data_IF_302467547401
#
_entry.id   IF_302467547401
#
_cell.length_a   1.000
_cell.length_b   1.000
_cell.length_c   1.000
_cell.angle_alpha   90.00
_cell.angle_beta   90.00
_cell.angle_gamma   90.00
#
_symmetry.space_group_name_H-M   'P 1'
#
loop_
_entity.id
_entity.type
_entity.pdbx_description
1 polymer ?
#
# COMPACT_ATOMS: atom_id res chain seq x y z
N UNK A 1 13.34 -17.93 40.23
CA UNK A 1 13.24 -16.68 39.58
C UNK A 1 13.41 -16.73 38.03
N UNK A 2 12.56 -16.47 37.02
CA UNK A 2 13.51 -17.20 35.64
C UNK A 2 14.47 -16.02 35.11
N UNK A 3 15.25 -16.32 34.61
CA UNK A 3 16.22 -15.60 34.21
C UNK A 3 15.74 -15.07 32.82
N UNK A 4 15.41 -13.95 32.55
CA UNK A 4 15.23 -13.15 31.37
C UNK A 4 16.25 -13.15 30.31
N UNK A 5 16.05 -14.28 29.08
CA UNK A 5 16.64 -13.90 27.94
C UNK A 5 17.21 -12.58 27.73
N UNK A 6 18.15 -12.23 27.51
CA UNK A 6 18.84 -10.85 26.96
C UNK A 6 18.59 -11.15 25.83
N UNK A 7 18.00 -9.42 25.13
CA UNK A 7 17.42 -9.73 23.82
C UNK A 7 19.08 -8.93 22.99
N UNK A 8 19.46 -9.89 22.36
CA UNK A 8 20.52 -9.89 21.69
C UNK A 8 20.15 -8.48 20.49
N UNK A 9 19.19 -8.28 19.97
CA UNK A 9 19.00 -7.10 19.21
C UNK A 9 19.32 -5.83 19.40
N UNK A 10 19.98 -4.90 20.73
CA UNK A 10 19.93 -3.82 21.10
C UNK A 10 21.61 -3.66 20.66
N UNK A 11 22.03 -4.46 20.66
CA UNK A 11 23.88 -4.05 20.42
C UNK A 11 24.13 -3.73 18.87
N UNK A 12 23.52 -4.69 18.17
CA UNK A 12 23.93 -4.55 16.52
C UNK A 12 23.26 -3.06 15.92
N UNK A 13 22.16 -2.49 16.55
CA UNK A 13 21.37 -1.31 15.95
C UNK A 13 21.98 -0.33 15.03
N UNK A 14 22.66 0.52 16.41
CA UNK A 14 23.97 1.41 15.16
C UNK A 14 24.47 0.99 14.01
N UNK A 15 24.87 -0.21 14.14
CA UNK A 15 25.78 -0.45 13.26
C UNK A 15 25.12 -1.08 11.90
N UNK A 16 23.78 -1.56 12.13
CA UNK A 16 22.68 -1.56 10.70
C UNK A 16 22.43 -0.23 10.15
N UNK A 17 22.40 0.73 11.33
CA UNK A 17 22.17 1.98 10.55
C UNK A 17 23.55 2.65 9.80
N UNK A 18 24.69 2.32 10.44
CA UNK A 18 25.63 2.87 9.83
C UNK A 18 26.30 1.97 8.58
N UNK A 19 25.72 0.91 8.69
CA UNK A 19 25.60 -0.60 7.58
C UNK A 19 24.86 0.17 6.31
N UNK A 20 23.40 1.39 6.47
CA UNK A 20 22.99 1.51 5.49
C UNK A 20 23.19 3.15 5.18
N UNK A 21 23.66 3.84 5.92
CA UNK A 21 23.88 5.66 5.81
C UNK A 21 25.77 5.35 5.06
N UNK A 22 26.14 4.80 5.78
CA UNK A 22 27.86 4.92 5.19
C UNK A 22 27.87 3.38 4.22
N UNK A 23 27.54 3.19 2.91
CA UNK A 23 27.45 2.50 2.11
C UNK A 23 28.69 2.07 1.86
N UNK A 24 30.26 1.07 1.93
CA UNK A 24 30.91 0.82 1.88
C UNK A 24 31.04 -0.09 0.72
N UNK A 25 32.05 -0.41 -0.19
CA UNK A 25 32.23 -1.51 -1.42
C UNK A 25 31.55 -0.95 -2.70
N UNK A 26 32.12 -1.82 -3.54
CA UNK A 26 31.41 -1.31 -4.74
C UNK A 26 30.01 -1.75 -5.18
N UNK A 27 29.63 -2.88 -4.00
CA UNK A 27 27.65 -2.55 -4.63
C UNK A 27 27.04 -1.68 -3.06
N UNK A 28 27.41 -1.21 -1.98
CA UNK A 28 27.27 -0.54 -1.18
C UNK A 28 26.19 0.28 -1.45
N UNK A 29 26.40 1.29 -2.15
CA UNK A 29 25.14 2.34 -2.70
C UNK A 29 24.06 1.83 -3.26
N UNK A 30 23.92 0.66 -4.43
CA UNK A 30 23.01 -0.23 -4.65
C UNK A 30 22.09 -0.76 -3.31
N UNK A 31 23.33 -1.74 -2.81
CA UNK A 31 22.47 -2.03 -1.74
C UNK A 31 22.03 -1.07 -0.34
N UNK A 32 21.99 -0.44 -0.33
CA UNK A 32 21.32 0.82 0.83
C UNK A 32 19.98 1.54 0.35
N UNK A 33 20.16 1.34 -1.37
CA UNK A 33 18.72 1.54 -2.00
C UNK A 33 18.06 0.48 -1.74
N UNK A 34 18.37 -0.70 -1.95
CA UNK A 34 17.77 -1.57 -1.24
C UNK A 34 17.02 -1.97 -0.21
N UNK A 35 17.88 -1.22 1.00
CA UNK A 35 17.36 -1.09 2.19
C UNK A 35 16.49 -0.15 2.40
N UNK A 36 17.03 1.36 1.63
CA UNK A 36 15.46 2.22 1.18
C UNK A 36 14.51 1.47 1.09
N UNK A 37 13.82 1.44 0.11
CA UNK A 37 13.32 0.96 -0.43
C UNK A 37 12.42 -0.04 0.14
N UNK A 38 12.94 -0.92 1.75
CA UNK A 38 12.49 -2.12 2.44
C UNK A 38 11.66 -0.41 3.59
N UNK A 39 12.84 0.38 3.90
CA UNK A 39 12.23 0.82 4.65
C UNK A 39 10.75 1.66 4.37
N UNK A 40 11.35 2.42 3.00
CA UNK A 40 9.35 3.10 2.39
C UNK A 40 8.51 2.33 2.66
N UNK A 41 8.72 0.63 2.15
CA UNK A 41 7.84 -0.28 2.06
C UNK A 41 7.27 -0.56 3.46
N UNK A 42 8.08 -0.94 4.77
CA UNK A 42 7.96 -0.88 5.88
C UNK A 42 6.43 0.14 6.47
N UNK A 43 7.22 1.17 6.76
CA UNK A 43 6.69 2.24 7.21
C UNK A 43 5.04 2.82 6.26
N UNK A 44 5.32 2.48 5.17
CA UNK A 44 3.87 2.10 4.23
C UNK A 44 3.12 0.76 4.25
N UNK A 45 3.38 -0.18 6.05
CA UNK A 45 2.44 -1.06 6.20
C UNK A 45 2.80 -2.21 4.74
N UNK A 46 3.63 -2.64 4.61
CA UNK A 46 4.22 -3.48 3.77
C UNK A 46 4.97 -4.44 4.18
N UNK A 47 4.86 -5.43 4.92
CA UNK A 47 5.65 -6.16 5.50
C UNK A 47 6.81 -7.41 5.16
N UNK A 48 6.22 -7.66 3.66
CA UNK A 48 7.27 -8.87 2.95
C UNK A 48 7.78 -8.17 1.68
N UNK A 49 8.47 -8.22 1.13
CA UNK A 49 9.08 -7.48 0.03
C UNK A 49 9.57 -8.59 -0.99
N UNK A 50 9.36 -9.06 -2.07
CA UNK A 50 9.90 -9.77 -3.19
C UNK A 50 11.01 -9.06 -3.44
N UNK A 51 11.71 -10.11 -4.43
CA UNK A 51 13.02 -9.49 -5.47
C UNK A 51 12.80 -8.59 -6.10
N UNK A 52 12.00 -8.80 -7.23
CA UNK A 52 11.32 -8.12 -8.12
C UNK A 52 10.53 -6.75 -7.78
N UNK A 53 10.01 -6.26 -7.01
CA UNK A 53 9.90 -5.31 -5.95
C UNK A 53 10.76 -4.54 -6.34
N UNK A 54 11.98 -5.14 -5.03
CA UNK A 54 13.12 -4.38 -4.73
C UNK A 54 14.03 -3.87 -5.50
N UNK A 55 14.10 -4.62 -6.49
CA UNK A 55 15.31 -4.82 -8.12
C UNK A 55 14.28 -3.69 -9.08
N UNK A 56 12.94 -3.74 -9.10
CA UNK A 56 11.90 -2.26 -10.11
C UNK A 56 12.31 -1.36 -9.18
N UNK A 57 11.85 -1.43 -7.86
CA UNK A 57 12.00 -0.39 -7.27
C UNK A 57 13.34 1.08 -7.08
N UNK A 58 14.34 -0.02 -6.64
CA UNK A 58 15.65 0.34 -6.08
C UNK A 58 16.00 1.81 -6.69
N UNK A 59 15.81 1.82 -8.13
CA UNK A 59 16.23 2.63 -9.68
C UNK A 59 16.23 3.78 -8.79
N UNK A 60 14.95 4.62 -8.47
CA UNK A 60 14.33 6.06 -8.09
C UNK A 60 15.33 6.13 -6.66
N UNK A 61 15.64 5.61 -6.68
CA UNK A 61 16.94 5.84 -5.19
C UNK A 61 18.28 6.34 -5.60
N UNK A 62 18.47 6.23 -6.72
CA UNK A 62 19.93 6.19 -6.98
C UNK A 62 19.94 7.60 -7.98
N UNK A 63 21.36 8.28 -7.82
CA UNK A 63 21.07 9.69 -8.80
C UNK A 63 21.96 8.82 -9.99
N UNK A 64 21.47 9.55 -11.26
CA UNK A 64 21.43 9.27 -12.62
C UNK A 64 22.95 9.03 -12.73
N UNK A 65 24.11 9.46 -12.34
CA UNK A 65 25.24 9.13 -12.20
C UNK A 65 25.36 7.64 -11.28
N UNK A 66 25.18 7.23 -10.57
CA UNK A 66 24.80 6.13 -9.70
C UNK A 66 24.66 5.02 -10.65
N UNK A 67 23.16 5.32 -11.43
CA UNK A 67 22.55 4.26 -12.08
C UNK A 67 23.53 4.21 -13.48
N UNK A 68 24.35 5.15 -14.35
CA UNK A 68 24.76 4.87 -15.22
C UNK A 68 26.32 4.01 -14.60
N UNK A 69 26.62 3.98 -13.88
CA UNK A 69 27.55 3.34 -13.38
C UNK A 69 27.28 1.81 -12.78
N UNK A 70 26.13 1.12 -12.68
CA UNK A 70 25.85 -0.31 -11.91
C UNK A 70 26.31 -1.20 -13.39
N UNK A 71 27.09 -1.95 -13.11
CA UNK A 71 27.31 -3.15 -13.59
C UNK A 71 26.11 -3.99 -13.99
N UNK A 72 26.06 -4.79 -15.16
CA UNK A 72 24.80 -5.56 -14.99
C UNK A 72 24.38 -6.69 -14.03
N UNK A 73 25.27 -7.17 -13.38
CA UNK A 73 24.74 -7.99 -12.05
C UNK A 73 24.46 -6.83 -10.70
N UNK A 74 24.29 -5.95 -10.79
CA UNK A 74 24.45 -5.15 -9.77
C UNK A 74 23.14 -5.29 -8.42
N UNK A 75 21.81 -5.91 -8.93
CA UNK A 75 21.68 -6.30 -8.05
C UNK A 75 21.83 -7.47 -6.94
N UNK A 76 22.39 -7.99 -7.94
CA UNK A 76 23.44 -9.73 -7.31
C UNK A 76 24.10 -8.89 -6.01
N UNK A 77 24.77 -8.09 -6.53
CA UNK A 77 26.01 -7.89 -5.52
C UNK A 77 25.27 -6.36 -4.68
N UNK A 78 24.11 -5.46 -4.76
CA UNK A 78 23.14 -5.25 -3.43
C UNK A 78 22.95 -6.12 -2.96
N UNK A 79 22.07 -6.83 -3.39
CA UNK A 79 21.35 -7.80 -2.75
C UNK A 79 22.41 -8.17 -1.36
N UNK A 80 23.65 -9.18 -1.57
CA UNK A 80 24.56 -9.20 -0.83
C UNK A 80 24.89 -8.59 0.34
N UNK A 81 25.07 -7.27 -0.24
CA UNK A 81 25.16 -6.27 0.92
C UNK A 81 24.40 -6.59 1.74
N UNK A 82 23.19 -6.26 1.14
CA UNK A 82 21.87 -5.26 1.73
C UNK A 82 21.30 -6.75 3.17
N UNK A 83 22.49 -7.66 2.61
CA UNK A 83 22.48 -9.40 3.71
C UNK A 83 23.09 -9.38 4.61
N UNK A 84 24.37 -8.27 4.32
CA UNK A 84 25.81 -8.79 5.40
C UNK A 84 25.20 -9.38 6.40
N UNK A 85 25.61 -9.88 7.27
CA UNK A 85 25.61 -10.19 8.25
C UNK A 85 26.33 -9.30 9.13
N UNK A 86 25.39 -8.01 10.01
CA UNK A 86 26.31 -7.30 11.32
C UNK A 86 26.41 -8.00 12.48
N UNK A 87 27.67 -8.07 13.42
CA UNK A 87 27.84 -8.27 14.70
C UNK A 87 26.96 -9.63 14.75
N UNK A 88 27.67 -10.98 14.17
CA UNK A 88 27.12 -12.11 13.73
C UNK A 88 25.42 -12.12 14.64
N UNK A 89 24.55 -11.32 14.61
CA UNK A 89 22.85 -11.32 14.66
C UNK A 89 22.46 -10.96 14.00
N UNK A 90 22.35 -9.99 13.07
CA UNK A 90 21.12 -9.58 12.00
C UNK A 90 21.76 -9.17 10.57
N UNK A 91 20.59 -9.01 10.24
CA UNK A 91 21.35 -8.83 8.47
C UNK A 91 19.65 -7.35 8.06
N UNK A 92 20.71 -6.68 7.60
CA UNK A 92 19.63 -5.47 7.34
C UNK A 92 17.99 -6.00 6.49
N UNK A 93 18.61 -6.73 5.31
CA UNK A 93 17.02 -7.35 4.96
C UNK A 93 17.33 -9.24 5.27
N UNK A 94 16.23 -9.60 5.85
CA UNK A 94 16.16 -10.86 6.47
C UNK A 94 15.02 -11.88 5.62
N UNK A 95 15.51 -13.42 5.58
CA UNK A 95 15.00 -14.16 4.62
C UNK A 95 13.75 -14.19 5.76
N UNK A 96 12.65 -14.75 5.39
CA UNK A 96 11.17 -15.08 5.41
C UNK A 96 11.21 -16.63 5.87
N UNK A 97 11.32 -17.10 7.17
CA UNK A 97 11.11 -18.35 7.53
C UNK A 97 9.57 -19.12 6.50
N UNK A 98 9.83 -20.64 6.52
CA UNK A 98 8.50 -20.81 5.14
C UNK A 98 7.21 -20.90 6.46
N UNK A 99 5.77 -20.87 6.01
CA UNK A 99 5.01 -21.22 6.58
C UNK A 99 5.19 -22.41 7.33
N UNK A 100 5.71 -23.50 6.47
CA UNK A 100 5.60 -24.79 7.26
C UNK A 100 7.10 -25.28 6.59
N UNK A 101 7.63 -26.38 7.62
CA UNK A 101 8.78 -26.92 6.97
C UNK A 101 9.99 -26.01 7.37
N UNK A 102 11.10 -26.58 7.21
CA UNK A 102 12.79 -25.89 7.21
C UNK A 102 12.93 -24.83 5.92
N UNK A 103 13.46 -23.93 6.32
CA UNK A 103 14.43 -23.16 5.26
C UNK A 103 13.66 -21.84 5.38
N UNK A 104 14.26 -21.10 4.22
CA UNK A 104 13.97 -20.03 3.86
C UNK A 104 12.58 -19.60 2.88
N UNK A 105 11.68 -18.64 3.29
CA UNK A 105 10.78 -18.49 1.58
C UNK A 105 11.20 -18.14 0.47
N UNK A 106 11.76 -19.06 -0.24
CA UNK A 106 12.13 -18.11 -1.49
C UNK A 106 11.89 -16.25 -2.42
N UNK A 107 13.09 -15.93 -2.01
CA UNK A 107 12.70 -14.89 -2.55
C UNK A 107 12.04 -13.59 -2.21
N UNK A 108 11.69 -13.62 -0.67
CA UNK A 108 10.77 -13.00 0.01
C UNK A 108 11.53 -12.64 1.61
N UNK A 109 11.46 -11.32 1.37
CA UNK A 109 12.28 -10.62 2.51
C UNK A 109 11.34 -9.46 3.14
N UNK A 110 12.11 -9.49 4.42
CA UNK A 110 11.76 -8.06 5.44
C UNK A 110 12.60 -7.76 5.68
N UNK A 111 12.58 -6.84 5.87
CA UNK A 111 13.47 -5.36 6.87
C UNK A 111 13.47 -5.41 8.32
N UNK A 112 14.82 -5.74 9.21
CA UNK A 112 15.00 -5.80 10.36
C UNK A 112 14.47 -4.73 11.15
N UNK A 113 13.64 -4.88 12.12
CA UNK A 113 12.84 -4.05 12.65
C UNK A 113 13.48 -3.01 13.15
N UNK A 114 14.80 -2.74 13.79
CA UNK A 114 15.41 -1.88 14.12
C UNK A 114 15.15 -0.73 13.13
N UNK A 115 15.97 -1.14 11.91
CA UNK A 115 15.80 -0.22 10.69
C UNK A 115 14.90 0.38 9.94
N UNK A 116 13.21 -0.25 10.64
CA UNK A 116 12.05 -0.03 10.19
C UNK A 116 11.89 1.37 11.46
N UNK A 117 12.46 1.16 12.97
CA UNK A 117 12.13 1.85 13.96
C UNK A 117 13.06 3.42 13.42
N UNK A 118 14.17 3.13 13.02
CA UNK A 118 14.85 4.56 12.44
C UNK A 118 14.48 5.11 11.33
N UNK A 119 13.85 4.31 11.05
CA UNK A 119 13.46 4.88 9.19
C UNK A 119 12.23 5.70 9.41
N UNK A 120 11.02 5.16 10.28
CA UNK A 120 10.30 6.22 10.84
C UNK A 120 10.65 7.10 11.42
N UNK A 121 11.82 7.40 11.72
CA UNK A 121 11.86 8.89 12.32
C UNK A 121 12.66 9.74 11.45
N UNK A 122 13.47 9.29 10.49
CA UNK A 122 14.69 9.93 9.58
C UNK A 122 13.95 10.01 8.34
N UNK A 123 13.07 8.97 7.72
CA UNK A 123 12.20 9.09 6.83
C UNK A 123 10.81 9.88 6.45
N UNK A 124 10.38 10.14 7.65
CA UNK A 124 8.89 9.92 7.96
C UNK A 124 8.26 11.32 6.50
N UNK A 125 9.54 12.25 6.46
CA UNK A 125 8.91 13.48 5.66
C UNK A 125 8.69 13.23 3.65
N UNK A 126 10.12 12.39 3.74
CA UNK A 126 10.96 11.88 2.33
C UNK A 126 9.48 10.89 1.95
N UNK A 127 9.00 11.65 0.94
CA UNK A 127 8.50 10.53 -0.19
C UNK A 127 8.93 9.31 -1.11
N UNK A 128 8.37 8.54 -0.88
CA UNK A 128 8.85 7.58 -2.05
C UNK A 128 9.35 7.83 -3.38
N UNK A 129 10.16 7.60 -4.27
CA UNK A 129 10.17 8.08 -5.79
C UNK A 129 9.45 7.23 -6.47
N UNK A 130 9.21 7.96 -7.60
CA UNK A 130 7.89 7.28 -8.90
C UNK A 130 8.18 5.86 -8.90
N UNK A 131 9.52 5.35 -9.00
CA UNK A 131 9.83 3.65 -9.30
C UNK A 131 9.50 3.28 -8.22
N UNK A 132 9.20 3.34 -7.24
CA UNK A 132 8.64 2.36 -5.76
C UNK A 132 7.08 2.22 -6.29
N UNK A 133 6.33 3.24 -6.54
CA UNK A 133 4.90 3.11 -6.86
C UNK A 133 4.71 2.47 -7.65
N UNK A 134 5.71 2.75 -9.02
CA UNK A 134 5.49 2.06 -10.42
C UNK A 134 6.02 0.51 -10.34
N UNK A 135 6.97 0.23 -8.97
CA UNK A 135 7.18 -1.28 -8.94
C UNK A 135 5.87 -1.88 -8.51
N UNK A 136 5.18 -0.99 -7.56
CA UNK A 136 4.08 -1.55 -6.74
C UNK A 136 2.83 -2.47 -7.21
N UNK A 137 2.98 -0.93 -8.01
CA UNK A 137 1.89 -1.47 -8.78
C UNK A 137 1.69 -2.86 -10.25
N UNK A 138 2.76 -3.51 -10.22
CA UNK A 138 3.54 -4.39 -11.27
C UNK A 138 3.35 -5.57 -10.65
N UNK A 139 4.33 -5.62 -9.32
CA UNK A 139 4.67 -6.65 -8.47
C UNK A 139 4.34 -7.03 -7.49
N UNK A 140 2.93 -6.06 -7.00
CA UNK A 140 2.19 -6.76 -5.50
C UNK A 140 1.52 -7.57 -6.09
N UNK A 141 0.60 -8.57 -5.02
CA UNK A 141 -0.23 -9.66 -5.80
C UNK A 141 -1.33 -9.50 -5.04
N UNK A 142 -1.20 -8.79 -3.69
CA UNK A 142 -1.97 -8.72 -2.65
C UNK A 142 -3.54 -7.40 -2.71
N UNK A 143 -4.36 -7.88 -3.07
CA UNK A 143 -5.31 -6.14 -3.41
C UNK A 143 -5.38 -4.96 -2.18
N UNK A 144 -5.22 -6.16 -1.04
CA UNK A 144 -5.09 -5.18 0.12
C UNK A 144 -4.27 -4.49 0.57
N UNK A 145 -2.99 -4.61 0.23
CA UNK A 145 -1.52 -3.93 0.26
C UNK A 145 -1.53 -2.97 -0.65
N UNK A 146 -2.11 -3.16 -2.27
CA UNK A 146 -2.13 -2.35 -2.99
C UNK A 146 -3.01 -1.04 -2.93
N UNK A 147 -4.13 -1.55 -2.15
CA UNK A 147 -5.04 -0.67 -1.57
C UNK A 147 -4.86 0.51 -0.75
N UNK A 148 -3.87 -0.01 0.27
CA UNK A 148 -3.24 0.63 1.67
C UNK A 148 -2.14 1.49 0.84
N UNK A 149 -1.15 1.12 -0.08
CA UNK A 149 -0.14 1.89 -0.93
C UNK A 149 -1.15 3.24 -1.66
N UNK A 150 -2.01 2.51 -2.25
CA UNK A 150 -2.99 3.83 -2.89
C UNK A 150 -3.32 4.84 -2.07
N UNK A 151 -4.13 4.40 -1.18
CA UNK A 151 -4.46 5.44 -0.08
C UNK A 151 -2.76 6.12 0.77
N UNK A 152 -1.67 5.63 0.74
CA UNK A 152 -0.24 5.91 1.21
C UNK A 152 -0.10 7.43 0.04
N UNK A 153 -0.13 7.06 -1.03
CA UNK A 153 0.42 7.74 -2.16
C UNK A 153 -1.02 9.02 -2.24
N UNK A 154 -1.98 8.75 -2.01
CA UNK A 154 -3.09 9.89 -2.32
C UNK A 154 -2.62 10.76 -1.07
N UNK A 155 -2.51 10.52 0.03
CA UNK A 155 -2.02 11.31 1.61
C UNK A 155 -0.88 11.86 0.74
N UNK A 156 -0.26 12.00 0.61
CA UNK A 156 0.77 12.42 0.00
C UNK A 156 0.91 13.30 -1.85
N UNK A 157 -0.27 13.32 -1.88
CA UNK A 157 -0.77 14.01 -2.95
C UNK A 157 -0.29 13.35 -4.19
N UNK A 158 0.00 12.27 -4.49
CA UNK A 158 0.73 11.44 -5.45
C UNK A 158 -0.60 10.61 -6.72
N UNK A 159 -1.43 11.67 -7.08
CA UNK A 159 -2.60 11.18 -7.44
C UNK A 159 -2.57 10.41 -8.59
N UNK A 160 -1.62 10.35 -9.60
CA UNK A 160 -0.98 9.85 -10.31
C UNK A 160 -1.00 8.57 -10.02
N UNK A 161 -0.27 7.92 -8.95
CA UNK A 161 0.13 6.60 -8.67
C UNK A 161 -0.87 6.30 -7.55
N UNK A 162 -1.81 6.98 -6.74
CA UNK A 162 -2.40 6.36 -6.05
C UNK A 162 -3.57 5.64 -7.29
N UNK A 163 -4.20 6.93 -8.29
CA UNK A 163 -4.96 6.10 -9.59
C UNK A 163 -4.54 4.94 -10.22
N UNK A 164 -3.18 4.69 -10.27
CA UNK A 164 -2.34 3.10 -10.94
C UNK A 164 -2.19 2.48 -9.62
N UNK A 165 -2.43 2.32 -8.56
CA UNK A 165 -2.37 1.83 -6.94
C UNK A 165 -3.70 1.13 -7.01
N UNK A 166 -4.80 1.76 -6.79
CA UNK A 166 -6.57 1.42 -7.07
C UNK A 166 -6.64 0.45 -8.39
N UNK A 167 -6.44 0.63 -9.47
CA UNK A 167 -6.34 0.23 -10.65
C UNK A 167 -5.88 -1.05 -10.22
N UNK A 168 -4.54 -0.99 -10.04
CA UNK A 168 -3.87 -2.65 -9.72
C UNK A 168 -4.70 -3.46 -8.61
N UNK A 169 -4.92 -2.54 -7.71
CA UNK A 169 -5.89 -3.53 -6.48
C UNK A 169 -7.19 -3.84 -7.12
N UNK A 170 -7.57 -3.26 -8.28
CA UNK A 170 -9.25 -3.59 -8.53
C UNK A 170 -8.61 -4.78 -9.40
N UNK A 171 -7.24 -5.19 -10.45
CA UNK A 171 -7.15 -6.10 -11.08
C UNK A 171 -7.16 -7.23 -10.08
N UNK A 172 -6.43 -7.01 -8.81
CA UNK A 172 -6.60 -8.25 -7.67
C UNK A 172 -7.53 -8.83 -7.08
N UNK A 173 -8.69 -8.11 -6.89
CA UNK A 173 -9.83 -8.28 -6.75
C UNK A 173 -10.33 -7.43 -5.56
N UNK A 174 -9.90 -6.49 -5.00
CA UNK A 174 -10.01 -5.40 -4.22
C UNK A 174 -11.61 -4.71 -4.41
N UNK A 175 -12.53 -5.17 -3.49
CA UNK A 175 -13.44 -4.46 -3.52
C UNK A 175 -13.31 -2.94 -2.91
N UNK A 176 -12.35 -2.74 -1.95
CA UNK A 176 -12.70 -1.48 -1.39
C UNK A 176 -11.73 -0.39 -2.26
N UNK A 177 -10.69 -0.79 -3.17
CA UNK A 177 -10.18 0.19 -4.22
C UNK A 177 -11.33 0.24 -5.24
N UNK A 178 -12.24 -0.81 -5.73
CA UNK A 178 -13.24 -0.28 -6.24
C UNK A 178 -14.38 0.66 -6.64
N UNK A 179 -14.47 0.41 -4.80
CA UNK A 179 -15.61 1.40 -4.74
C UNK A 179 -14.75 3.11 -4.53
N UNK A 180 -13.80 3.40 -4.15
CA UNK A 180 -12.80 4.60 -3.97
C UNK A 180 -12.36 4.62 -5.62
N UNK A 181 -11.54 4.06 -6.29
CA UNK A 181 -12.09 4.47 -7.65
C UNK A 181 -12.97 5.17 -8.52
N UNK A 182 -14.26 3.65 -8.27
CA UNK A 182 -15.62 4.59 -8.67
C UNK A 182 -16.18 6.14 -7.89
N UNK A 183 -15.80 6.09 -7.36
CA UNK A 183 -15.86 7.60 -6.29
C UNK A 183 -15.21 8.80 -6.99
N UNK A 184 -13.78 8.27 -7.28
CA UNK A 184 -12.71 9.22 -7.83
C UNK A 184 -13.42 9.33 -9.28
N UNK A 185 -13.74 8.48 -9.88
CA UNK A 185 -14.37 8.92 -11.50
C UNK A 185 -15.94 9.32 -11.46
N UNK A 186 -16.57 9.26 -10.54
CA UNK A 186 -17.77 10.52 -10.21
C UNK A 186 -17.14 11.38 -9.51
N UNK A 187 -16.17 11.78 -9.54
CA UNK A 187 -16.13 13.02 -8.99
C UNK A 187 -14.93 14.24 -10.25
N UNK A 188 -14.19 13.14 -10.90
CA UNK A 188 -14.12 13.04 -12.65
C UNK A 188 -14.96 13.72 -13.85
N UNK A 189 -16.54 13.65 -12.96
CA UNK A 189 -17.70 13.30 -13.98
C UNK A 189 -17.91 11.91 -14.89
N UNK A 190 -17.16 11.27 -14.61
CA UNK A 190 -17.37 9.49 -15.49
C UNK A 190 -18.43 8.99 -14.54
N UNK A 191 -19.45 9.32 -14.46
CA UNK A 191 -20.50 8.41 -14.06
C UNK A 191 -20.83 7.65 -14.28
N UNK A 192 -20.90 6.78 -15.53
CA UNK A 192 -20.65 6.04 -15.98
C UNK A 192 -19.67 4.95 -15.75
N UNK A 193 -18.70 5.45 -16.02
CA UNK A 193 -17.82 4.71 -15.28
C UNK A 193 -17.55 4.14 -14.10
N UNK A 194 -18.07 4.95 -13.17
CA UNK A 194 -18.43 5.07 -11.43
C UNK A 194 -19.54 3.82 -11.68
N UNK A 195 -20.56 3.92 -12.02
CA UNK A 195 -21.67 2.94 -12.26
C UNK A 195 -21.11 1.46 -12.81
N UNK A 196 -20.43 1.21 -13.78
CA UNK A 196 -19.18 -0.02 -14.13
C UNK A 196 -18.91 -0.45 -13.17
N UNK A 197 -17.97 0.80 -12.36
CA UNK A 197 -16.81 -0.38 -11.25
C UNK A 197 -17.90 -0.82 -10.31
N UNK A 198 -19.05 0.03 -9.55
CA UNK A 198 -20.03 -0.46 -8.45
C UNK A 198 -20.91 -1.50 -8.41
N UNK A 199 -21.29 -1.70 -9.67
CA UNK A 199 -22.64 -2.24 -9.83
C UNK A 199 -22.63 -3.56 -9.46
N UNK A 200 -21.01 -4.50 -9.87
CA UNK A 200 -21.09 -5.90 -9.83
C UNK A 200 -20.93 -5.89 -7.96
N UNK A 201 -20.23 -5.64 -7.72
CA UNK A 201 -19.55 -5.48 -6.23
C UNK A 201 -21.18 -5.04 -5.42
N UNK A 202 -21.89 -4.17 -5.82
CA UNK A 202 -23.17 -4.13 -4.96
C UNK A 202 -24.36 -5.14 -5.35
N UNK A 203 -24.52 -5.63 -6.60
CA UNK A 203 -25.29 -6.99 -6.56
C UNK A 203 -24.95 -7.89 -5.74
N UNK A 204 -23.49 -8.47 -5.69
CA UNK A 204 -22.85 -8.89 -4.68
C UNK A 204 -23.38 -8.53 -2.89
N UNK A 205 -24.12 -8.03 -2.84
CA UNK A 205 -24.34 -7.24 -1.08
C UNK A 205 -23.03 -6.66 -0.69
N UNK A 206 -22.05 -6.39 -1.68
CA UNK A 206 -20.84 -5.63 -0.58
C UNK A 206 -21.27 -3.87 0.24
N UNK A 207 -21.78 -3.96 0.45
CA UNK A 207 -22.48 -2.84 1.56
C UNK A 207 -21.34 -1.25 1.13
N UNK A 208 -20.36 -1.30 0.57
CA UNK A 208 -19.89 -0.44 0.35
C UNK A 208 -19.85 0.22 -1.09
N UNK A 209 -20.04 -0.51 -1.48
CA UNK A 209 -20.32 -0.36 -2.95
C UNK A 209 -22.30 -0.13 -3.41
N UNK A 210 -22.64 -0.88 -2.76
CA UNK A 210 -24.28 -1.00 -2.51
C UNK A 210 -24.26 0.95 -1.81
N UNK A 211 -23.96 1.26 -0.96
CA UNK A 211 -24.19 2.65 -0.64
C UNK A 211 -23.61 3.87 -1.51
N UNK A 212 -22.34 3.20 -2.26
CA UNK A 212 -21.70 4.09 -3.19
C UNK A 212 -22.67 4.42 -4.46
N UNK A 213 -23.39 3.34 -5.08
CA UNK A 213 -24.79 2.78 -6.06
C UNK A 213 -25.73 3.59 -5.85
N UNK A 214 -26.32 3.78 -4.42
CA UNK A 214 -27.25 4.26 -3.67
C UNK A 214 -27.14 6.12 -4.08
N UNK A 215 -25.81 5.99 -3.74
CA UNK A 215 -25.51 7.86 -3.88
C UNK A 215 -25.54 8.67 -4.97
N UNK A 216 -24.70 7.64 -6.05
CA UNK A 216 -24.81 7.90 -7.81
C UNK A 216 -26.16 7.80 -8.33
N UNK A 217 -27.20 6.89 -8.00
CA UNK A 217 -28.91 7.01 -8.34
C UNK A 217 -29.53 8.00 -7.83
N UNK A 218 -29.23 8.65 -6.77
CA UNK A 218 -29.87 10.01 -6.32
C UNK A 218 -29.49 11.00 -6.26
N UNK A 219 -28.02 11.31 -6.85
CA UNK A 219 -27.62 12.63 -7.95
C UNK A 219 -28.13 12.61 -8.87
N UNK A 220 -28.25 11.46 -9.66
CA UNK A 220 -29.33 11.32 -10.72
C UNK A 220 -30.78 11.70 -11.23
N UNK A 221 -31.30 12.02 -9.79
CA UNK A 221 -32.43 12.24 -9.33
C UNK A 221 -33.68 10.80 -9.13
N UNK A 222 -32.65 9.77 -9.69
CA UNK A 222 -33.37 8.68 -9.46
C UNK A 222 -33.71 8.37 -7.69
N UNK A 223 -34.26 8.74 -7.33
CA UNK A 223 -34.49 8.72 -5.48
C UNK A 223 -35.31 7.11 -5.35
N UNK A 224 -36.50 6.25 -5.94
CA UNK A 224 -37.22 5.00 -5.75
C UNK A 224 -35.60 3.80 -5.80
N UNK A 225 -35.10 4.22 -6.93
CA UNK A 225 -33.64 3.35 -6.92
C UNK A 225 -32.70 3.42 -6.23
N UNK A 226 -32.16 4.66 -5.43
CA UNK A 226 -31.45 4.97 -4.41
C UNK A 226 -32.12 3.91 -3.13
N UNK A 227 -32.96 4.63 -2.56
CA UNK A 227 -33.78 4.39 -1.30
C UNK A 227 -33.98 2.98 -1.41
N UNK A 228 -34.38 2.05 -2.33
CA UNK A 228 -34.33 0.53 -2.58
C UNK A 228 -32.83 -0.32 -2.21
N UNK A 229 -31.66 0.54 -2.92
CA UNK A 229 -30.51 -0.20 -2.51
C UNK A 229 -30.19 0.30 -0.91
N UNK A 230 -30.38 1.97 -0.91
CA UNK A 230 -29.95 2.14 0.44
C UNK A 230 -30.74 1.73 2.02
N UNK A 231 -32.23 0.66 1.28
CA UNK A 231 -32.78 0.08 2.52
C UNK A 231 -31.87 -1.30 2.78
N UNK A 232 -32.03 -1.86 1.29
CA UNK A 232 -31.21 -3.30 1.26
C UNK A 232 -29.82 -3.09 1.87
N UNK A 233 -28.93 -1.80 1.76
CA UNK A 233 -27.71 -1.97 2.45
C UNK A 233 -28.03 -1.93 4.19
N UNK A 234 -29.22 -1.23 4.58
CA UNK A 234 -29.44 -0.85 5.83
C UNK A 234 -29.54 -2.40 6.41
N UNK A 235 -30.14 -3.31 5.97
CA UNK A 235 -30.91 -4.53 6.76
C UNK A 235 -29.62 -5.33 6.50
N UNK A 236 -28.58 -4.78 5.64
CA UNK A 236 -27.15 -5.92 6.07
C UNK A 236 -26.02 -5.49 7.24
N UNK A 237 -26.77 -4.50 7.64
CA UNK A 237 -26.20 -4.19 9.21
C UNK A 237 -24.84 -2.99 9.15
N UNK A 238 -25.32 -2.07 8.26
CA UNK A 238 -23.83 -1.37 8.15
C UNK A 238 -24.20 0.45 8.86
N UNK A 239 -23.74 0.58 9.48
CA UNK A 239 -23.80 2.09 9.75
C UNK A 239 -24.03 3.25 8.89
N UNK A 240 -23.12 3.10 8.10
CA UNK A 240 -23.21 4.06 7.14
C UNK A 240 -24.55 3.56 6.36
N UNK A 241 -24.72 2.78 5.99
CA UNK A 241 -26.05 2.78 4.86
C UNK A 241 -27.05 3.59 5.75
N UNK A 242 -27.60 3.10 7.21
CA UNK A 242 -28.25 4.16 7.54
C UNK A 242 -28.09 5.72 7.77
N UNK A 243 -26.70 6.23 7.39
CA UNK A 243 -26.81 7.45 7.31
C UNK A 243 -27.04 8.03 5.90
N UNK A 244 -26.55 7.29 4.65
CA UNK A 244 -27.42 7.61 3.44
C UNK A 244 -28.41 7.57 3.54
N UNK A 245 -29.12 6.81 4.39
CA UNK A 245 -30.83 6.81 4.10
C UNK A 245 -31.13 8.02 4.57
N UNK A 246 -30.58 8.50 6.07
CA UNK A 246 -31.01 9.91 6.74
C UNK A 246 -30.45 11.15 5.83
N UNK A 247 -29.60 10.92 5.05
CA UNK A 247 -29.39 11.69 4.02
C UNK A 247 -30.19 12.13 3.15
N UNK A 248 -30.92 11.01 2.49
CA UNK A 248 -32.05 11.21 1.43
C UNK A 248 -32.97 11.73 2.10
N UNK A 249 -33.44 11.84 3.13
CA UNK A 249 -34.58 11.68 3.61
C UNK A 249 -35.10 13.46 3.90
N UNK A 250 -33.15 14.02 4.92
CA UNK A 250 -33.98 15.28 4.83
C UNK A 250 -34.05 16.21 3.92
N UNK A 251 -34.31 16.48 2.68
CA UNK A 251 -34.44 16.97 1.20
C UNK A 251 -36.22 16.95 1.29
N UNK A 252 -36.95 16.24 1.87
CA UNK A 252 -38.62 16.00 2.15
C UNK A 252 -38.78 17.16 3.27
N UNK A 253 -37.86 17.27 4.21
CA UNK A 253 -38.63 18.42 5.19
C UNK A 253 -38.17 19.84 4.03
N UNK A 254 -37.30 19.70 3.30
CA UNK A 254 -37.33 21.44 3.04
C UNK A 254 -37.87 21.23 1.37
N UNK A 255 -38.66 20.58 0.55
CA UNK A 255 -39.37 20.63 -0.17
C UNK A 255 -40.93 20.63 0.29
N UNK A 256 -41.24 19.89 1.80
CA UNK A 256 -42.73 20.28 2.09
C UNK A 256 -42.79 21.65 3.07
N UNK A 257 -42.01 22.71 2.72
CA UNK A 257 -41.83 23.86 3.30
C UNK A 257 -42.33 24.82 2.26
N UNK A 258 -42.44 24.81 1.05
CA UNK A 258 -43.00 25.37 -0.27
C UNK A 258 -44.11 25.16 -0.77
N UNK A 259 -45.07 24.88 -0.07
CA UNK A 259 -46.44 24.46 -0.54
C UNK A 259 -47.34 24.88 0.33
#
# INVERSE_FOLDING_TARGET
>A
MPLRPARPVIAAGPDLVRHYEQPAGEHGIYGSALIAVAIDARRLRLPLLSLSFLEAAAPGYLSDQQRSQADPDWFTGALAYARTLIKDTTRPLQEVPRPSGMGALPGVLRLADYLEQHGRQTRWARCPPPSFWEAASVHLTNGADLTHLADAARARGRFRYASLLYGAAVRMGSLEARVVLARTREYAGDREGALRLVSPAAEQGYIGAMVLLALLHNRAGDRPTALGIAHAAARSGAPHARLALGSFGREELCSSNTR
#
